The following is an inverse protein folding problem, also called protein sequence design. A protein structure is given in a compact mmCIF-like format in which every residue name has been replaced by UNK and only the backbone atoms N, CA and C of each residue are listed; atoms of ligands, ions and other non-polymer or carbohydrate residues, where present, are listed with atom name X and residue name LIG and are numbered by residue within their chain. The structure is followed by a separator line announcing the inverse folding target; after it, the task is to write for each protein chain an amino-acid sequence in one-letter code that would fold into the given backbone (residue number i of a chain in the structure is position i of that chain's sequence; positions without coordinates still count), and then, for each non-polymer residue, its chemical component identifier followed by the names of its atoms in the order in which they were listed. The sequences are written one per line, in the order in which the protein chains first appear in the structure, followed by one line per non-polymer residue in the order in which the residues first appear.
data_IF_614163289127
#
_entry.id   IF_614163289127
#
_cell.length_a   1.000
_cell.length_b   1.000
_cell.length_c   1.000
_cell.angle_alpha   90.00
_cell.angle_beta   90.00
_cell.angle_gamma   90.00
#
_symmetry.space_group_name_H-M   'P 1'
#
loop_
_entity.id
_entity.type
_entity.pdbx_description
1 polymer ?
#
# COMPACT_ATOMS: atom_id res chain seq x y z
N UNK A 1 39.37 64.17 12.09
CA UNK A 1 39.93 63.94 13.97
C UNK A 1 40.55 62.98 13.86
N UNK A 2 41.51 62.75 15.23
CA UNK A 2 41.83 61.82 15.72
C UNK A 2 41.63 60.47 16.33
N UNK A 3 42.03 59.68 16.51
CA UNK A 3 42.74 58.70 17.40
C UNK A 3 42.60 57.08 16.73
N UNK A 4 43.44 56.74 16.67
CA UNK A 4 44.81 55.96 17.38
C UNK A 4 43.89 54.84 18.37
N UNK A 5 44.54 53.26 18.48
CA UNK A 5 43.90 52.98 18.99
C UNK A 5 44.23 51.10 18.51
N UNK A 6 44.96 50.24 17.91
CA UNK A 6 45.55 49.20 19.09
C UNK A 6 45.14 47.67 19.29
N UNK A 7 45.50 46.90 19.01
CA UNK A 7 47.00 46.52 18.62
C UNK A 7 46.63 44.56 17.91
N UNK A 8 47.19 44.32 17.34
CA UNK A 8 48.60 43.09 17.23
C UNK A 8 48.06 41.88 17.57
N UNK A 9 48.49 41.17 16.50
CA UNK A 9 49.92 40.16 16.08
C UNK A 9 50.06 39.00 16.40
N UNK A 10 50.07 38.05 15.04
CA UNK A 10 50.87 36.97 15.03
C UNK A 10 50.86 35.93 15.88
N UNK A 11 50.71 34.26 15.62
CA UNK A 11 51.58 33.13 16.20
C UNK A 11 51.34 32.07 15.04
N UNK A 12 51.58 31.82 14.34
CA UNK A 12 51.86 30.47 13.54
C UNK A 12 52.49 29.28 14.13
N UNK A 13 52.30 28.33 14.51
CA UNK A 13 53.18 26.75 15.36
C UNK A 13 51.53 25.39 14.96
N UNK A 14 51.93 25.28 14.30
CA UNK A 14 53.07 23.49 14.26
C UNK A 14 52.04 22.51 14.11
N UNK A 15 52.41 21.06 13.49
CA UNK A 15 51.78 20.11 13.53
C UNK A 15 51.73 19.17 14.78
N UNK A 16 50.77 18.78 15.11
CA UNK A 16 51.51 17.28 16.36
C UNK A 16 50.50 16.30 15.43
N UNK A 17 51.73 15.16 15.38
CA UNK A 17 51.08 14.20 14.94
C UNK A 17 50.84 13.09 16.24
N UNK A 18 49.79 12.23 16.52
CA UNK A 18 49.94 11.76 18.07
C UNK A 18 49.44 10.36 17.36
N UNK A 19 49.63 9.62 16.94
CA UNK A 19 49.42 7.96 17.07
C UNK A 19 49.17 7.24 18.12
N UNK A 20 47.44 6.63 18.15
CA UNK A 20 46.89 6.16 19.37
C UNK A 20 46.22 4.80 18.88
N UNK A 21 46.95 3.55 18.89
CA UNK A 21 46.73 2.41 19.31
C UNK A 21 45.30 1.57 18.40
N UNK A 22 45.61 1.20 17.40
CA UNK A 22 45.50 0.19 16.57
C UNK A 22 45.63 -1.24 17.98
N UNK A 23 43.86 -1.20 18.34
CA UNK A 23 43.68 -2.49 18.87
C UNK A 23 42.48 -3.10 18.49
N UNK A 24 42.66 -4.49 18.05
CA UNK A 24 42.22 -5.38 17.58
C UNK A 24 40.52 -5.65 18.07
N UNK A 25 39.77 -4.91 17.70
CA UNK A 25 38.10 -5.12 17.97
C UNK A 25 37.85 -6.21 16.47
N UNK A 26 38.31 -7.24 16.63
CA UNK A 26 37.73 -8.70 15.90
C UNK A 26 36.06 -8.90 16.09
N UNK A 27 35.25 -8.13 15.55
CA UNK A 27 33.76 -8.13 15.45
C UNK A 27 33.49 -9.29 14.89
N UNK A 28 32.95 -10.15 15.41
CA UNK A 28 32.60 -11.95 14.86
C UNK A 28 31.86 -11.12 13.84
N UNK A 29 32.34 -11.25 12.23
CA UNK A 29 31.36 -11.16 10.98
C UNK A 29 30.70 -12.64 10.49
N UNK A 30 30.11 -12.74 11.57
CA UNK A 30 29.23 -13.90 11.55
C UNK A 30 28.19 -13.41 10.46
N UNK A 31 28.39 -13.88 8.82
CA UNK A 31 27.04 -14.07 8.13
C UNK A 31 26.42 -13.27 7.76
N UNK A 32 26.51 -11.63 7.82
CA UNK A 32 26.25 -10.35 7.24
C UNK A 32 26.31 -10.81 5.50
N UNK A 33 25.75 -11.75 5.21
CA UNK A 33 25.38 -11.84 3.07
C UNK A 33 24.82 -11.06 2.82
N UNK A 34 25.75 -9.55 2.51
CA UNK A 34 25.28 -8.16 1.80
C UNK A 34 24.15 -9.32 0.84
N UNK A 35 23.22 -8.53 0.68
CA UNK A 35 22.08 -8.71 -0.49
C UNK A 35 22.77 -8.43 -1.53
N UNK A 36 22.85 -9.27 -2.35
CA UNK A 36 23.03 -8.67 -4.28
C UNK A 36 22.32 -7.39 -4.31
N UNK A 37 22.85 -6.41 -4.67
CA UNK A 37 22.37 -5.01 -5.30
C UNK A 37 21.14 -5.64 -6.44
N UNK A 38 20.27 -4.79 -6.27
CA UNK A 38 19.47 -5.34 -7.81
C UNK A 38 19.71 -4.83 -8.78
N UNK A 39 19.78 -5.79 -9.83
CA UNK A 39 20.13 -5.18 -11.48
C UNK A 39 19.06 -4.19 -11.42
N UNK A 40 18.52 -3.59 -12.67
CA UNK A 40 17.99 -2.17 -13.58
C UNK A 40 16.94 -2.79 -14.21
N UNK A 41 16.57 -4.30 -14.07
CA UNK A 41 15.73 -5.36 -14.09
C UNK A 41 15.16 -5.98 -13.07
N UNK A 42 15.63 -6.29 -11.45
CA UNK A 42 14.84 -7.14 -10.91
C UNK A 42 13.25 -5.54 -10.24
N UNK A 43 12.29 -6.15 -10.21
CA UNK A 43 11.57 -5.39 -9.48
C UNK A 43 10.69 -5.77 -8.22
N UNK A 44 11.05 -6.44 -8.01
CA UNK A 44 10.67 -7.45 -6.93
C UNK A 44 11.47 -8.37 -5.96
N UNK A 45 11.58 -8.53 -4.91
CA UNK A 45 12.20 -9.61 -3.80
C UNK A 45 11.94 -10.43 -2.90
N UNK A 46 11.66 -11.90 -3.20
CA UNK A 46 11.43 -12.69 -2.34
C UNK A 46 12.41 -13.51 -0.85
N UNK A 47 12.69 -13.27 0.25
CA UNK A 47 13.79 -13.67 1.12
C UNK A 47 15.23 -12.77 0.36
N UNK A 48 16.13 -13.29 -0.50
CA UNK A 48 17.06 -13.01 -0.65
C UNK A 48 17.27 -13.10 -2.64
N UNK A 49 16.09 -13.96 -3.36
CA UNK A 49 16.38 -14.06 -4.37
C UNK A 49 15.60 -12.71 -5.17
N UNK A 50 15.67 -11.98 -6.42
CA UNK A 50 15.27 -11.16 -6.85
C UNK A 50 14.58 -11.85 -8.07
N UNK A 51 13.70 -10.70 -8.98
CA UNK A 51 12.69 -11.24 -9.31
C UNK A 51 12.43 -9.95 -10.77
N UNK A 52 12.50 -10.26 -11.73
CA UNK A 52 12.42 -9.49 -12.95
C UNK A 52 11.21 -9.51 -13.03
N UNK A 53 9.93 -9.98 -13.02
CA UNK A 53 8.41 -9.95 -13.01
C UNK A 53 7.55 -10.03 -11.68
N UNK A 54 7.10 -9.12 -11.29
CA UNK A 54 6.10 -9.19 -9.95
C UNK A 54 5.05 -10.73 -9.60
N UNK A 55 4.45 -11.17 -10.81
CA UNK A 55 4.01 -11.98 -10.66
C UNK A 55 4.75 -13.16 -10.26
N UNK A 56 5.45 -13.67 -10.91
CA UNK A 56 6.77 -14.40 -11.00
C UNK A 56 7.34 -14.44 -9.10
N UNK A 57 7.54 -13.61 -8.85
CA UNK A 57 8.10 -13.20 -7.17
C UNK A 57 6.60 -13.59 -6.47
N UNK A 58 5.52 -13.31 -6.56
CA UNK A 58 4.28 -13.92 -6.12
C UNK A 58 3.65 -15.29 -6.14
N UNK A 59 4.42 -15.71 -7.48
CA UNK A 59 4.07 -17.41 -7.36
C UNK A 59 5.15 -18.24 -6.79
N UNK A 60 6.23 -17.46 -6.59
CA UNK A 60 7.66 -18.24 -6.14
C UNK A 60 7.20 -18.28 -4.46
N UNK A 61 7.32 -17.17 -3.61
CA UNK A 61 6.96 -16.72 -2.54
C UNK A 61 6.15 -17.88 -1.84
N UNK A 62 6.53 -18.31 -1.08
CA UNK A 62 5.65 -19.32 -0.08
C UNK A 62 4.50 -18.53 0.78
N UNK A 63 3.95 -19.08 1.67
CA UNK A 63 2.57 -18.51 2.88
C UNK A 63 3.56 -18.23 3.60
N UNK A 64 3.25 -17.45 4.07
CA UNK A 64 3.93 -16.00 5.20
C UNK A 64 4.77 -15.37 4.60
N UNK A 65 5.69 -15.12 3.22
CA UNK A 65 6.87 -14.64 3.17
C UNK A 65 5.95 -13.05 2.60
N UNK A 66 7.07 -12.43 2.26
CA UNK A 66 7.07 -10.82 1.74
C UNK A 66 8.18 -11.24 0.59
N UNK A 67 7.25 -10.57 -0.48
CA UNK A 67 6.72 -9.90 -1.40
C UNK A 67 7.50 -8.49 -1.27
N UNK A 68 8.54 -7.85 -1.60
CA UNK A 68 8.70 -6.42 -1.72
C UNK A 68 9.11 -5.64 -2.76
N UNK A 69 8.89 -4.57 -3.13
CA UNK A 69 9.12 -3.97 -4.82
C UNK A 69 10.24 -3.41 -4.79
N UNK A 70 11.26 -3.03 -5.87
CA UNK A 70 12.02 -2.59 -5.54
C UNK A 70 12.16 -1.17 -6.90
N UNK A 71 11.11 -1.62 -7.77
CA UNK A 71 10.60 -0.59 -8.82
C UNK A 71 9.38 -0.71 -8.99
N UNK A 72 8.64 0.84 -9.74
CA UNK A 72 6.99 0.92 -9.86
C UNK A 72 7.23 -0.50 -11.09
N UNK A 73 5.74 -0.91 -11.78
CA UNK A 73 5.68 -2.30 -11.90
C UNK A 73 3.78 -1.64 -12.46
N UNK A 74 4.06 -1.65 -14.16
CA UNK A 74 3.31 -1.69 -14.93
C UNK A 74 2.48 -3.19 -15.66
N UNK A 75 1.25 -2.97 -14.90
CA UNK A 75 0.63 -4.35 -15.41
C UNK A 75 -0.19 -4.21 -16.78
N UNK A 76 0.04 -5.32 -17.19
CA UNK A 76 -0.60 -5.84 -18.64
C UNK A 76 -1.87 -6.88 -18.45
N UNK A 77 -1.95 -7.05 -17.44
CA UNK A 77 -3.35 -8.11 -16.62
C UNK A 77 -3.30 -8.17 -15.22
N UNK A 78 -4.47 -8.44 -14.56
CA UNK A 78 -4.56 -8.13 -13.26
C UNK A 78 -4.20 -9.41 -12.69
N UNK A 79 -2.88 -9.24 -11.33
CA UNK A 79 -2.63 -10.21 -11.10
C UNK A 79 -3.25 -11.01 -9.76
N UNK A 80 -3.14 -12.40 -10.14
CA UNK A 80 -3.83 -12.65 -8.65
C UNK A 80 -3.41 -13.66 -7.73
N UNK A 81 -3.94 -13.45 -6.76
CA UNK A 81 -3.16 -13.87 -5.16
C UNK A 81 -3.92 -14.79 -4.80
N UNK A 82 -3.85 -16.24 -5.42
CA UNK A 82 -4.45 -17.23 -4.68
C UNK A 82 -3.99 -18.21 -3.38
N UNK A 83 -4.73 -18.80 -2.66
CA UNK A 83 -4.23 -20.11 -1.48
C UNK A 83 -3.33 -19.62 -0.82
N UNK A 84 -2.72 -18.77 -0.39
CA UNK A 84 -1.85 -17.88 0.03
C UNK A 84 -2.18 -17.32 1.18
N UNK A 85 -1.54 -16.86 2.37
CA UNK A 85 -0.94 -15.91 3.49
C UNK A 85 0.46 -15.75 2.23
N UNK A 86 0.33 -13.87 2.33
CA UNK A 86 1.42 -13.05 1.52
C UNK A 86 1.31 -11.60 2.40
N UNK A 87 2.40 -11.16 2.41
CA UNK A 87 2.69 -9.49 3.08
C UNK A 87 3.25 -8.78 1.75
N UNK A 88 2.52 -7.61 1.13
CA UNK A 88 2.74 -7.45 -0.59
C UNK A 88 3.08 -6.09 0.25
N UNK A 89 4.96 -5.95 0.27
CA UNK A 89 5.53 -4.64 0.59
C UNK A 89 5.60 -3.89 -0.37
N UNK A 90 5.07 -3.09 -0.81
CA UNK A 90 5.33 -1.94 -2.15
C UNK A 90 6.54 -0.85 -1.88
N UNK A 91 6.87 -1.06 -0.70
CA UNK A 91 7.84 -0.22 -0.08
C UNK A 91 8.07 1.19 -0.84
N UNK A 92 7.17 1.94 -0.98
CA UNK A 92 7.25 3.68 -1.56
C UNK A 92 6.92 3.39 -3.20
N UNK A 93 6.80 2.40 -3.85
CA UNK A 93 6.69 1.95 -4.66
C UNK A 93 5.22 2.05 -5.88
N UNK A 94 5.35 1.78 -7.17
CA UNK A 94 3.63 1.95 -7.55
C UNK A 94 3.42 0.51 -8.48
N UNK A 95 2.30 0.04 -8.15
CA UNK A 95 1.71 -1.30 -8.79
C UNK A 95 0.80 0.14 -9.78
N UNK A 96 1.05 0.13 -11.00
CA UNK A 96 -0.47 0.61 -12.07
C UNK A 96 -0.43 -0.22 -13.32
N UNK A 97 -1.02 0.17 -14.32
CA UNK A 97 -1.84 -0.23 -15.34
C UNK A 97 -1.65 0.98 -16.12
N UNK A 98 -0.86 1.14 -17.65
CA UNK A 98 -1.05 1.91 -18.89
C UNK A 98 -1.93 1.86 -19.66
N UNK A 99 -2.14 -0.16 -20.16
CA UNK A 99 -2.98 -0.19 -20.95
C UNK A 99 -4.44 -0.83 -19.88
N UNK A 100 -5.37 -0.99 -20.84
CA UNK A 100 -6.65 -1.48 -20.48
C UNK A 100 -6.41 -2.95 -20.28
N UNK A 101 -7.06 -3.26 -19.00
CA UNK A 101 -6.92 -4.87 -18.25
C UNK A 101 -8.46 -5.14 -18.32
N UNK A 102 -9.33 -4.30 -18.38
CA UNK A 102 -11.24 -4.78 -17.67
C UNK A 102 -10.98 -5.74 -19.11
N UNK A 103 -11.26 -7.01 -18.68
CA UNK A 103 -12.20 -8.16 -19.35
C UNK A 103 -13.26 -8.28 -19.07
N UNK A 104 -14.55 -7.88 -19.33
CA UNK A 104 -15.48 -8.00 -19.08
C UNK A 104 -16.60 -9.27 -19.25
N UNK A 105 -15.70 -10.06 -19.66
CA UNK A 105 -16.36 -11.68 -20.05
C UNK A 105 -15.90 -13.47 -19.81
N UNK A 106 -14.57 -12.99 -19.26
CA UNK A 106 -13.46 -14.41 -19.73
C UNK A 106 -12.49 -14.28 -18.40
N UNK A 107 -12.39 -13.50 -18.10
CA UNK A 107 -11.11 -13.95 -16.94
C UNK A 107 -11.18 -13.07 -15.23
N UNK A 108 -12.46 -12.54 -14.86
CA UNK A 108 -12.68 -11.60 -13.90
C UNK A 108 -11.43 -10.85 -13.51
N UNK A 109 -11.14 -10.01 -14.67
CA UNK A 109 -9.85 -9.22 -14.57
C UNK A 109 -10.49 -7.87 -14.27
N UNK A 110 -10.41 -7.57 -12.82
CA UNK A 110 -11.20 -5.90 -12.35
C UNK A 110 -10.31 -5.41 -11.88
N UNK A 111 -9.52 -5.69 -11.27
CA UNK A 111 -8.33 -4.88 -11.04
C UNK A 111 -6.95 -5.06 -11.00
N UNK A 112 -6.09 -4.40 -10.43
CA UNK A 112 -4.53 -4.37 -10.17
C UNK A 112 -4.33 -6.20 -9.44
N UNK A 113 -5.09 -6.16 -8.77
CA UNK A 113 -4.30 -7.67 -7.35
C UNK A 113 -5.87 -8.17 -7.24
N UNK A 114 -5.96 -9.46 -7.52
CA UNK A 114 -7.08 -9.72 -7.06
C UNK A 114 -6.67 -11.10 -6.04
N UNK A 115 -7.69 -10.59 -5.23
CA UNK A 115 -7.44 -11.69 -3.94
C UNK A 115 -8.13 -12.95 -4.02
N UNK A 116 -7.87 -14.29 -3.76
CA UNK A 116 -8.51 -15.30 -4.38
C UNK A 116 -8.47 -16.72 -3.85
N UNK A 117 -9.59 -17.67 -3.88
CA UNK A 117 -9.55 -18.50 -3.11
C UNK A 117 -9.05 -18.48 -1.27
N UNK A 118 -8.35 -19.51 -0.22
CA UNK A 118 -8.24 -18.81 0.53
C UNK A 118 -6.83 -17.98 0.83
N UNK A 119 -6.62 -16.88 0.07
CA UNK A 119 -5.52 -16.11 0.21
C UNK A 119 -5.85 -15.17 1.39
N UNK A 120 -4.60 -14.86 2.24
CA UNK A 120 -4.52 -13.57 2.89
C UNK A 120 -3.91 -12.98 2.91
N UNK A 121 -3.44 -12.16 2.31
CA UNK A 121 -2.61 -10.63 2.04
C UNK A 121 -2.76 -9.37 2.80
N UNK A 122 -2.03 -9.45 3.20
CA UNK A 122 -1.69 -7.90 3.41
C UNK A 122 -0.65 -6.75 3.14
N UNK A 123 -1.20 -5.63 2.75
CA UNK A 123 -0.70 -4.75 1.88
C UNK A 123 -0.06 -3.68 3.38
N UNK A 124 1.17 -3.17 2.93
CA UNK A 124 2.30 -2.26 3.66
C UNK A 124 3.15 -1.38 2.41
N UNK A 125 4.01 -0.98 3.78
CA UNK A 125 5.34 -0.15 2.30
C UNK A 125 4.68 1.70 2.05
N UNK A 126 3.86 2.07 2.15
CA UNK A 126 3.41 3.41 1.76
C UNK A 126 3.42 3.48 0.47
N UNK A 127 3.87 2.34 -0.59
CA UNK A 127 3.71 2.76 -2.41
C UNK A 127 2.10 3.07 -2.58
N UNK A 128 1.97 3.17 -3.95
CA UNK A 128 1.17 3.02 -4.93
C UNK A 128 0.28 2.41 -5.31
N UNK A 129 -1.10 2.21 -6.08
CA UNK A 129 -1.20 0.96 -6.43
C UNK A 129 -2.48 2.47 -7.22
N UNK A 130 -2.13 2.49 -8.33
CA UNK A 130 -2.76 3.35 -9.41
C UNK A 130 -3.26 2.55 -10.57
N UNK A 131 -5.08 2.36 -10.45
CA UNK A 131 -5.41 1.99 -11.64
C UNK A 131 -5.92 3.21 -12.52
N UNK A 132 -5.56 2.30 -13.64
CA UNK A 132 -5.95 3.28 -15.20
C UNK A 132 -7.33 3.92 -15.09
N UNK A 133 -7.47 5.16 -15.38
CA UNK A 133 -8.95 5.54 -15.72
C UNK A 133 -9.88 5.37 -16.91
N UNK A 134 -10.72 5.28 -16.54
CA UNK A 134 -12.09 4.38 -17.45
C UNK A 134 -11.85 2.68 -17.59
N UNK A 135 -10.90 2.05 -16.64
CA UNK A 135 -10.42 0.71 -17.19
C UNK A 135 -11.13 0.01 -15.47
N UNK A 136 -10.11 -0.41 -14.52
CA UNK A 136 -9.97 -1.42 -13.58
C UNK A 136 -9.94 -0.74 -12.28
N UNK A 137 -10.07 -1.48 -11.49
CA UNK A 137 -9.99 -1.23 -9.97
C UNK A 137 -8.62 -1.19 -8.79
N UNK A 138 -8.30 -0.97 -7.98
CA UNK A 138 -7.03 -0.70 -7.33
C UNK A 138 -6.98 -2.71 -7.00
N UNK A 139 -7.74 -2.60 -6.02
CA UNK A 139 -7.19 -4.19 -5.52
C UNK A 139 -9.05 -4.84 -5.20
N UNK A 140 -9.21 -6.39 -5.89
CA UNK A 140 -10.45 -7.10 -5.06
C UNK A 140 -10.61 -8.03 -4.29
N UNK A 141 -11.61 -8.11 -3.73
CA UNK A 141 -11.16 -9.91 -2.88
C UNK A 141 -12.46 -10.35 -3.71
N UNK A 142 -12.19 -11.63 -4.24
CA UNK A 142 -13.37 -11.99 -5.30
C UNK A 142 -13.75 -13.51 -4.50
N UNK A 143 -13.51 -13.98 -3.74
CA UNK A 143 -13.73 -15.27 -2.81
C UNK A 143 -14.13 -15.16 -1.56
N UNK A 144 -15.11 -15.94 -0.81
CA UNK A 144 -15.86 -16.03 0.42
C UNK A 144 -14.93 -16.33 1.56
N UNK A 145 -14.02 -16.95 0.85
CA UNK A 145 -12.55 -17.54 1.93
C UNK A 145 -11.27 -16.37 1.92
N UNK A 146 -10.91 -15.49 0.89
CA UNK A 146 -10.23 -14.87 0.63
C UNK A 146 -10.20 -13.50 1.86
N UNK A 147 -8.88 -13.07 2.17
CA UNK A 147 -8.77 -11.78 2.97
C UNK A 147 -8.13 -10.49 2.73
N UNK A 148 -8.11 -9.67 2.54
CA UNK A 148 -7.03 -7.89 2.65
C UNK A 148 -7.05 -7.56 4.08
N UNK A 149 -5.62 -7.37 3.62
CA UNK A 149 -5.39 -6.43 5.20
C UNK A 149 -4.99 -5.20 4.39
N UNK A 150 -5.32 -3.87 4.89
CA UNK A 150 -4.07 -3.12 4.08
C UNK A 150 -3.94 -1.99 5.62
N UNK A 151 -2.70 -1.90 5.43
CA UNK A 151 -2.24 -1.25 6.74
C UNK A 151 -1.35 -0.13 5.97
N UNK A 152 -0.97 0.20 4.93
CA UNK A 152 -0.45 1.43 4.51
C UNK A 152 -0.47 1.25 3.05
N UNK A 153 -0.34 2.44 2.36
CA UNK A 153 -0.40 2.71 0.93
C UNK A 153 -1.21 3.69 0.36
N UNK A 154 -1.04 3.88 -0.65
CA UNK A 154 -2.26 4.89 -1.52
C UNK A 154 -2.72 3.98 -2.38
N UNK A 155 -4.29 3.77 -2.36
CA UNK A 155 -4.93 3.29 -3.22
C UNK A 155 -6.22 3.90 -4.07
N UNK A 156 -6.23 4.25 -5.16
CA UNK A 156 -6.52 4.87 -6.36
C UNK A 156 -7.24 3.75 -7.72
N UNK A 157 -8.40 3.50 -7.20
CA UNK A 157 -9.34 2.85 -8.34
C UNK A 157 -9.45 3.58 -9.41
N UNK A 158 -10.26 3.00 -10.34
CA UNK A 158 -11.18 3.70 -11.15
C UNK A 158 -12.46 4.21 -10.88
N UNK A 159 -13.38 3.61 -10.29
CA UNK A 159 -14.46 3.99 -9.65
C UNK A 159 -14.41 2.56 -8.06
N UNK A 160 -13.28 2.27 -7.86
CA UNK A 160 -13.29 1.27 -6.65
C UNK A 160 -11.72 1.16 -5.98
N UNK A 161 -11.51 1.89 -5.19
CA UNK A 161 -10.36 1.78 -4.30
C UNK A 161 -10.46 -0.06 -4.07
N UNK A 162 -11.03 -0.03 -2.98
CA UNK A 162 -11.57 -1.61 -2.67
C UNK A 162 -12.42 -2.00 -3.00
N UNK A 163 -12.50 -3.19 -3.64
CA UNK A 163 -13.87 -3.90 -3.97
C UNK A 163 -14.40 -5.62 -2.77
N UNK A 164 -15.37 -5.54 -2.37
CA UNK A 164 -15.37 -6.82 -1.74
C UNK A 164 -16.74 -7.85 -2.76
N UNK A 165 -16.66 -8.60 -3.77
CA UNK A 165 -16.74 -9.43 -4.56
C UNK A 165 -17.51 -10.39 -3.51
N UNK A 166 -16.83 -11.10 -2.50
CA UNK A 166 -17.14 -12.20 -1.30
C UNK A 166 -15.44 -11.95 -0.55
N UNK A 167 -15.65 -12.27 0.86
CA UNK A 167 -14.82 -12.58 2.03
C UNK A 167 -15.04 -11.06 2.85
N UNK A 168 -13.62 -11.05 2.99
CA UNK A 168 -13.48 -9.43 4.13
C UNK A 168 -11.89 -8.98 3.36
N UNK A 169 -12.38 -7.55 3.66
CA UNK A 169 -11.33 -6.60 3.69
C UNK A 169 -11.31 -5.77 5.43
N UNK A 170 -10.02 -5.25 5.41
CA UNK A 170 -9.67 -5.01 6.67
C UNK A 170 -8.80 -3.97 6.48
N UNK A 171 -9.36 -2.62 6.98
CA UNK A 171 -8.45 -1.49 6.45
C UNK A 171 -8.31 -0.80 7.56
N UNK A 172 -6.55 -0.90 7.82
CA UNK A 172 -5.93 -0.06 9.10
C UNK A 172 -5.53 0.84 8.88
N UNK A 173 -4.99 1.63 7.97
CA UNK A 173 -4.32 2.56 7.44
C UNK A 173 -4.64 2.70 5.90
N UNK A 174 -3.48 3.71 5.32
CA UNK A 174 -3.85 3.91 4.11
C UNK A 174 -4.25 5.04 3.49
N UNK A 175 -4.04 5.91 2.22
CA UNK A 175 -5.07 6.74 1.44
C UNK A 175 -6.07 6.67 0.33
N UNK A 176 -7.35 6.43 0.25
CA UNK A 176 -7.94 5.81 -0.52
C UNK A 176 -8.70 7.10 -1.11
N UNK A 177 -8.77 7.29 -3.06
CA UNK A 177 -9.38 7.71 -3.90
C UNK A 177 -9.75 6.86 -4.83
N UNK A 178 -10.73 7.75 -5.91
CA UNK A 178 -11.26 7.31 -7.34
C UNK A 178 -10.86 8.02 -8.42
N UNK A 179 -10.24 7.27 -9.35
CA UNK A 179 -9.92 8.63 -10.29
C UNK A 179 -10.86 9.56 -11.24
N UNK A 180 -12.21 8.07 -11.05
CA UNK A 180 -13.93 8.99 -11.61
C UNK A 180 -14.34 8.75 -10.63
N UNK A 181 -15.71 9.65 -10.43
CA UNK A 181 -16.99 9.42 -9.74
C UNK A 181 -18.27 8.67 -10.43
N UNK A 182 -18.69 7.97 -9.34
CA UNK A 182 -19.67 7.10 -10.48
C UNK A 182 -21.09 7.53 -10.96
N UNK A 183 -21.31 8.68 -9.98
CA UNK A 183 -22.94 9.76 -10.58
C UNK A 183 -22.46 10.92 -10.14
N UNK A 184 -23.09 11.79 -10.36
CA UNK A 184 -23.55 13.29 -9.89
C UNK A 184 -23.72 13.10 -8.77
N UNK A 185 -25.20 11.58 -8.10
CA UNK A 185 -25.89 11.74 -7.06
C UNK A 185 -25.07 10.59 -6.10
N UNK A 186 -23.68 10.21 -6.12
CA UNK A 186 -23.14 8.89 -5.44
C UNK A 186 -21.72 8.84 -5.69
N UNK A 187 -20.93 10.72 -5.91
CA UNK A 187 -19.67 10.31 -7.18
C UNK A 187 -18.50 9.70 -6.26
N UNK A 188 -18.51 9.53 -5.04
CA UNK A 188 -17.04 8.87 -4.22
C UNK A 188 -18.08 7.36 -3.50
N UNK A 189 -19.10 7.41 -3.59
CA UNK A 189 -19.60 6.42 -2.59
C UNK A 189 -19.24 4.93 -2.92
N UNK A 190 -18.67 4.76 -3.81
CA UNK A 190 -17.77 3.63 -4.31
C UNK A 190 -16.82 3.38 -4.02
N UNK A 191 -15.73 3.95 -3.27
CA UNK A 191 -14.52 4.31 -3.09
C UNK A 191 -13.90 2.99 -2.18
N UNK A 192 -15.05 2.72 -1.42
CA UNK A 192 -15.29 1.33 -1.07
C UNK A 192 -16.46 0.41 -1.49
N UNK A 193 -16.34 -0.29 -1.98
CA UNK A 193 -17.19 -0.73 -2.18
C UNK A 193 -18.00 -2.56 -1.81
N UNK A 194 -18.80 -3.29 -1.60
CA UNK A 194 -19.06 -4.42 -1.17
C UNK A 194 -20.10 -4.79 -2.62
N UNK A 195 -19.57 -6.18 -2.83
CA UNK A 195 -20.84 -6.65 -3.64
C UNK A 195 -22.44 -6.63 -3.49
N UNK A 196 -23.53 -6.21 -3.74
CA UNK A 196 -24.66 -6.03 -3.33
C UNK A 196 -25.28 -6.78 -3.10
N UNK A 197 -25.32 -8.46 -3.55
CA UNK A 197 -25.75 -9.68 -3.46
C UNK A 197 -25.06 -10.51 -2.00
N UNK A 198 -23.78 -10.24 -2.03
CA UNK A 198 -22.67 -10.97 -1.11
C UNK A 198 -22.95 -9.89 0.17
N UNK A 199 -23.22 -8.89 -0.14
CA UNK A 199 -23.13 -7.90 1.39
C UNK A 199 -24.50 -8.53 2.43
N UNK A 200 -25.60 -8.28 1.46
CA UNK A 200 -26.63 -8.74 1.57
C UNK A 200 -27.00 -10.31 2.26
N UNK A 201 -26.34 -11.22 2.09
CA UNK A 201 -26.09 -12.50 2.56
C UNK A 201 -25.33 -12.61 3.58
N UNK A 202 -24.45 -11.53 3.87
CA UNK A 202 -23.20 -11.49 5.14
C UNK A 202 -21.99 -12.18 4.50
N UNK A 203 -21.77 -12.22 3.29
CA UNK A 203 -20.83 -12.89 2.58
C UNK A 203 -19.50 -12.21 2.67
N UNK A 204 -19.51 -10.66 2.21
CA UNK A 204 -18.64 -9.82 1.60
C UNK A 204 -18.80 -9.11 2.82
N UNK A 205 -17.73 -8.30 3.34
CA UNK A 205 -17.41 -8.06 4.40
C UNK A 205 -16.63 -6.62 3.98
N UNK A 206 -16.51 -5.60 5.43
CA UNK A 206 -15.67 -4.61 5.43
C UNK A 206 -15.65 -4.21 6.71
N UNK A 207 -14.49 -3.99 6.71
CA UNK A 207 -13.98 -3.36 8.62
C UNK A 207 -13.01 -2.16 8.25
N UNK A 208 -12.96 -1.38 9.21
CA UNK A 208 -12.49 0.15 8.66
C UNK A 208 -12.03 0.15 10.23
N UNK A 209 -10.71 0.28 10.54
CA UNK A 209 -9.84 1.10 11.72
C UNK A 209 -9.07 2.68 11.71
N UNK A 210 -8.67 2.70 10.47
CA UNK A 210 -7.77 3.87 10.28
C UNK A 210 -7.98 3.82 8.21
N UNK A 211 -7.22 5.14 8.04
CA UNK A 211 -6.96 5.46 6.68
C UNK A 211 -7.56 6.64 6.57
N UNK A 212 -7.41 7.11 5.08
CA UNK A 212 -7.76 8.78 4.97
C UNK A 212 -8.59 8.67 3.50
N UNK A 213 -9.39 9.00 3.67
CA UNK A 213 -10.40 8.89 2.69
C UNK A 213 -10.73 10.16 1.54
N UNK A 214 -10.43 10.24 0.02
CA UNK A 214 -11.00 12.16 -0.09
C UNK A 214 -12.55 11.66 -0.49
N UNK A 215 -13.32 12.75 -0.18
CA UNK A 215 -14.60 13.06 -0.22
C UNK A 215 -15.21 11.93 -0.37
N UNK A 216 -14.88 10.57 0.75
CA UNK A 216 -15.66 9.39 0.55
C UNK A 216 -15.58 9.19 2.52
N UNK A 217 -17.23 9.09 3.42
CA UNK A 217 -17.10 9.13 4.48
C UNK A 217 -17.22 7.70 4.71
N UNK A 218 -16.31 6.77 5.17
CA UNK A 218 -16.52 5.19 5.74
C UNK A 218 -17.53 4.83 6.37
N UNK A 219 -17.94 5.88 7.54
CA UNK A 219 -19.21 5.38 8.48
C UNK A 219 -20.51 6.39 8.27
N UNK A 220 -20.50 6.63 6.38
CA UNK A 220 -21.84 6.67 6.20
C UNK A 220 -21.81 6.85 4.83
N UNK A 221 -21.81 5.31 4.68
CA UNK A 221 -21.91 5.03 2.83
C UNK A 221 -23.41 4.80 2.09
N UNK A 222 -23.75 5.93 1.39
CA UNK A 222 -24.62 5.98 0.73
C UNK A 222 -24.89 5.03 -0.27
N UNK A 223 -24.13 4.54 -0.86
CA UNK A 223 -24.45 3.30 -1.79
C UNK A 223 -24.66 2.47 -1.85
N UNK A 224 -24.08 1.92 -0.55
CA UNK A 224 -24.68 0.61 0.52
C UNK A 224 -25.93 0.95 0.97
N UNK A 225 -26.63 1.78 1.01
CA UNK A 225 -28.44 2.40 1.80
C UNK A 225 -27.75 2.74 3.17
N UNK A 226 -28.72 3.91 3.44
CA UNK A 226 -28.30 4.86 4.64
C UNK A 226 -28.00 3.90 5.64
N UNK A 227 -27.13 4.60 6.88
CA UNK A 227 -26.92 4.01 7.78
C UNK A 227 -25.76 2.84 7.97
N UNK A 228 -24.99 2.77 6.27
CA UNK A 228 -24.06 1.63 6.09
C UNK A 228 -22.63 2.42 6.62
N UNK A 229 -22.28 1.47 7.75
CA UNK A 229 -21.04 2.07 8.49
C UNK A 229 -19.85 0.74 8.69
N UNK A 230 -18.74 1.08 7.42
CA UNK A 230 -17.59 0.16 7.80
C UNK A 230 -16.73 0.53 8.89
N UNK A 231 -16.49 1.35 10.29
CA UNK A 231 -16.27 1.47 10.79
C UNK A 231 -16.09 0.59 12.19
N UNK A 232 -14.78 0.48 12.66
CA UNK A 232 -14.73 -0.67 13.29
C UNK A 232 -15.62 0.44 14.89
N UNK A 233 -16.06 -0.67 15.89
CA UNK A 233 -16.86 -0.20 16.97
C UNK A 233 -15.69 0.33 17.60
N UNK A 234 -16.04 1.79 18.53
CA UNK A 234 -14.60 2.56 18.87
C UNK A 234 -14.16 3.22 17.82
N UNK A 235 -14.45 3.37 16.58
CA UNK A 235 -13.71 4.62 15.75
C UNK A 235 -14.32 5.67 15.06
N UNK A 236 -14.62 6.76 14.69
CA UNK A 236 -15.39 7.57 14.12
C UNK A 236 -14.53 8.09 12.27
N UNK A 237 -15.16 8.94 11.42
CA UNK A 237 -14.40 9.72 10.42
C UNK A 237 -14.61 10.81 10.81
N UNK A 238 -13.62 11.28 10.34
CA UNK A 238 -13.59 13.25 10.93
C UNK A 238 -13.17 13.69 9.90
N UNK A 239 -13.85 14.55 9.09
CA UNK A 239 -13.97 15.26 8.28
C UNK A 239 -12.47 16.65 8.41
N UNK A 240 -11.73 16.51 7.54
CA UNK A 240 -10.84 17.76 7.12
C UNK A 240 -10.85 17.92 6.17
N UNK A 241 -11.39 19.16 5.27
CA UNK A 241 -11.49 19.44 3.93
C UNK A 241 -11.89 18.77 3.39
N UNK A 242 -11.30 18.15 2.15
CA UNK A 242 -12.38 17.49 1.36
C UNK A 242 -11.68 15.88 1.53
N UNK A 243 -10.86 15.69 3.00
CA UNK A 243 -11.01 14.38 3.33
C UNK A 243 -11.27 13.95 4.98
N UNK A 244 -11.88 12.75 4.68
CA UNK A 244 -12.54 12.13 6.13
C UNK A 244 -11.42 10.84 6.49
N UNK A 245 -10.99 11.19 8.07
CA UNK A 245 -9.94 10.47 8.33
C UNK A 245 -10.52 9.61 9.44
N UNK A 246 -10.13 8.56 9.37
CA UNK A 246 -10.64 7.35 10.58
C UNK A 246 -9.85 7.39 11.50
N UNK A 247 -10.13 7.75 12.85
CA UNK A 247 -9.32 7.48 14.04
C UNK A 247 -10.48 6.80 14.98
N UNK A 248 -9.39 6.38 16.08
CA UNK A 248 -10.06 6.00 17.09
C UNK A 248 -10.58 6.83 18.19
N UNK A 249 -11.81 6.56 18.47
CA UNK A 249 -13.06 7.67 19.13
C UNK A 249 -12.37 7.93 20.53
N UNK A 250 -12.20 9.30 21.08
CA UNK A 250 -12.17 9.45 22.29
C UNK A 250 -12.79 9.12 22.83
N UNK A 251 -12.61 8.12 24.25
CA UNK A 251 -13.41 7.64 25.36
C UNK A 251 -13.86 8.75 26.09
#
# INVERSE_FOLDING_TARGET
MNKKGKKAVIKRFAAMLATVCFAAMLCVFAGCTVMPAPNENQVALVGKTYYEDLGEAISAAKSGETVTLFKDVDLSDTLVIENKKLLLDLNGKTIYNTKDIWCAKNKNSWSLISVRGTADVTIIGNGKMLAKENDIYAVDVFDKTAKLTVESGELVGNIHAVYVVEGEAVIKGGTYSVQQIYSETLPYEFTLNLYDASRKEGVAKMTVYGGTFYKFNPGDNHAEGAGTNFLASGYESVLSGDYYTVVKSAE
#
